data_IF_941303199714
#
_entry.id   IF_941303199714
#
_cell.length_a   1.000
_cell.length_b   1.000
_cell.length_c   1.000
_cell.angle_alpha   90.00
_cell.angle_beta   90.00
_cell.angle_gamma   90.00
#
_symmetry.space_group_name_H-M   'P 1'
#
loop_
_entity.id
_entity.type
_entity.pdbx_description
1 polymer ?
#
# COMPACT_ATOMS: atom_id res chain seq x y z
N UNK A 1 -2.74 -22.97 39.85
CA UNK A 1 -3.03 -22.51 38.42
C UNK A 1 -2.42 -20.49 38.54
N UNK A 2 -1.28 -20.73 37.04
CA UNK A 2 -0.70 -19.48 37.33
C UNK A 2 -0.61 -18.36 37.11
N UNK A 3 -0.35 -17.34 38.35
CA UNK A 3 -0.35 -16.13 38.41
C UNK A 3 0.67 -14.99 37.05
N UNK A 4 1.18 -15.94 36.43
CA UNK A 4 1.92 -15.74 35.38
C UNK A 4 1.73 -15.88 34.13
N UNK A 5 0.79 -16.67 34.18
CA UNK A 5 -0.12 -17.19 32.86
C UNK A 5 -1.26 -15.97 32.58
N UNK A 6 -1.67 -15.48 33.68
CA UNK A 6 -2.52 -14.46 33.71
C UNK A 6 -2.44 -13.09 33.38
N UNK A 7 -1.59 -13.22 33.78
CA UNK A 7 -0.83 -11.12 33.41
C UNK A 7 -0.25 -11.54 31.73
N UNK A 8 0.43 -12.70 31.49
CA UNK A 8 0.67 -12.94 30.03
C UNK A 8 -0.41 -12.35 28.57
N UNK A 9 -1.65 -13.33 29.22
CA UNK A 9 -3.10 -13.36 28.41
C UNK A 9 -3.08 -11.82 28.31
N UNK A 10 -2.93 -10.92 29.56
CA UNK A 10 -3.69 -9.44 29.86
C UNK A 10 -3.57 -8.93 29.11
N UNK A 11 -1.56 -9.15 28.92
CA UNK A 11 -1.06 -7.92 27.88
C UNK A 11 -0.70 -8.45 26.72
N UNK A 12 -1.24 -9.75 25.78
CA UNK A 12 -1.69 -9.99 25.00
C UNK A 12 -2.74 -9.48 24.30
N UNK A 13 -3.34 -9.34 25.11
CA UNK A 13 -5.02 -8.91 25.30
C UNK A 13 -4.85 -7.34 25.04
N UNK A 14 -3.86 -6.79 25.92
CA UNK A 14 -3.82 -5.18 25.73
C UNK A 14 -3.24 -4.73 24.44
N UNK A 15 -2.46 -5.11 24.14
CA UNK A 15 -1.42 -4.99 22.78
C UNK A 15 -2.67 -5.22 21.74
N UNK A 16 -3.59 -6.89 21.79
CA UNK A 16 -4.41 -6.66 20.41
C UNK A 16 -5.69 -6.14 20.55
N UNK A 17 -6.47 -5.51 21.80
CA UNK A 17 -7.58 -4.91 21.95
C UNK A 17 -7.26 -3.65 21.34
N UNK A 18 -6.22 -2.74 21.52
CA UNK A 18 -6.02 -1.46 21.03
C UNK A 18 -5.87 -1.60 19.66
N UNK A 19 -5.96 -2.65 18.67
CA UNK A 19 -5.28 -2.63 17.03
C UNK A 19 -6.60 -2.39 16.61
N UNK A 20 -7.82 -2.56 17.37
CA UNK A 20 -8.99 -3.07 16.51
C UNK A 20 -10.46 -2.85 17.27
N UNK A 21 -10.56 -1.54 17.42
CA UNK A 21 -11.62 -0.85 18.13
C UNK A 21 -12.54 -0.10 16.34
N UNK A 22 -13.47 -1.47 16.42
CA UNK A 22 -13.92 -1.27 14.91
C UNK A 22 -14.85 0.36 14.96
N UNK A 23 -14.63 1.29 14.31
CA UNK A 23 -14.93 2.43 14.31
C UNK A 23 -14.03 3.24 13.40
N UNK A 24 -14.04 2.88 12.09
CA UNK A 24 -13.33 4.06 11.36
C UNK A 24 -11.69 4.39 11.56
N UNK A 25 -10.75 3.97 11.34
CA UNK A 25 -9.37 4.31 11.54
C UNK A 25 -9.28 5.34 10.92
N UNK A 26 -9.24 6.84 11.03
CA UNK A 26 -8.80 7.65 9.98
C UNK A 26 -7.94 7.72 9.29
N UNK A 27 -8.19 8.40 8.13
CA UNK A 27 -6.55 8.34 7.32
C UNK A 27 -5.30 8.75 7.57
N UNK A 28 -5.32 9.95 8.59
CA UNK A 28 -3.94 10.47 9.59
C UNK A 28 -3.74 9.15 10.61
N UNK A 29 -4.64 8.39 11.16
CA UNK A 29 -4.25 7.25 11.75
C UNK A 29 -3.38 5.47 11.07
N UNK A 30 -4.04 5.73 9.83
CA UNK A 30 -2.89 4.52 8.85
C UNK A 30 -2.19 5.28 8.21
N UNK A 31 -1.70 6.38 8.26
CA UNK A 31 -0.60 7.06 7.76
C UNK A 31 0.46 7.23 9.15
N UNK A 32 0.31 7.33 10.25
CA UNK A 32 1.18 6.97 11.70
C UNK A 32 1.16 5.77 11.36
N UNK A 33 0.36 4.70 11.36
CA UNK A 33 0.83 3.14 11.50
C UNK A 33 1.49 2.71 9.95
N UNK A 34 1.06 3.11 8.94
CA UNK A 34 2.25 3.10 7.55
C UNK A 34 3.40 3.47 7.96
N UNK A 35 3.95 4.26 8.79
CA UNK A 35 5.02 5.03 9.13
C UNK A 35 5.89 5.09 10.23
N UNK A 36 5.30 4.49 11.41
CA UNK A 36 6.23 3.65 12.40
C UNK A 36 6.90 2.25 11.84
N UNK A 37 7.81 2.25 12.26
CA UNK A 37 8.81 0.95 13.11
C UNK A 37 7.63 0.24 13.80
N UNK A 38 7.03 -0.22 13.57
CA UNK A 38 5.89 -1.38 13.81
C UNK A 38 6.51 -2.92 12.85
N UNK A 39 6.16 -4.00 13.49
CA UNK A 39 6.16 -5.38 12.59
C UNK A 39 5.70 -4.86 11.14
N UNK A 40 6.46 -5.12 10.13
CA UNK A 40 6.64 -5.03 8.93
C UNK A 40 4.67 -5.11 8.21
N UNK A 41 4.32 -6.27 8.98
CA UNK A 41 2.78 -6.98 8.86
C UNK A 41 1.73 -5.54 8.87
N UNK A 42 1.97 -4.96 9.59
CA UNK A 42 1.07 -3.57 10.41
C UNK A 42 1.07 -2.46 8.98
N UNK A 43 2.27 -2.71 8.73
CA UNK A 43 2.92 -1.40 8.08
C UNK A 43 1.80 -1.72 6.39
N UNK A 44 2.48 -2.99 6.36
CA UNK A 44 1.52 -3.39 4.81
C UNK A 44 0.14 -3.40 4.65
N UNK A 45 -0.41 -4.22 6.31
CA UNK A 45 -1.87 -3.55 6.09
C UNK A 45 -2.53 -2.49 6.25
N UNK A 46 -1.99 -1.43 6.93
CA UNK A 46 -2.24 0.13 6.40
C UNK A 46 -1.70 0.72 5.18
N UNK A 47 -0.98 -0.29 4.84
CA UNK A 47 -0.51 0.41 3.36
C UNK A 47 -1.65 0.04 2.32
N UNK A 48 -2.25 -1.31 2.29
CA UNK A 48 -3.33 -1.70 1.50
C UNK A 48 -4.34 -0.77 1.53
N UNK A 49 -4.61 -0.50 3.01
CA UNK A 49 -5.63 0.47 3.26
C UNK A 49 -5.58 1.91 3.06
N UNK A 50 -4.45 2.44 2.82
CA UNK A 50 -3.86 3.65 1.73
C UNK A 50 -4.36 4.27 0.44
N UNK A 51 -4.10 2.87 -0.02
CA UNK A 51 -3.04 2.70 -1.12
C UNK A 51 -4.95 3.45 -2.44
N UNK A 52 -5.85 2.74 -2.16
CA UNK A 52 -7.34 3.59 -2.91
C UNK A 52 -7.12 4.97 -2.40
N UNK A 53 -7.33 5.22 -1.45
CA UNK A 53 -7.12 6.30 -1.16
C UNK A 53 -6.60 7.66 -1.39
N UNK A 54 -4.76 7.26 -1.85
CA UNK A 54 -4.42 7.95 -2.04
C UNK A 54 -4.49 8.20 -3.63
N UNK A 55 -4.75 7.16 -4.25
CA UNK A 55 -5.26 7.14 -5.96
C UNK A 55 -5.98 8.49 -6.19
N UNK A 56 -7.09 8.86 -4.90
CA UNK A 56 -8.12 9.45 -4.91
C UNK A 56 -7.79 11.05 -4.85
N UNK A 57 -6.45 11.60 -3.99
CA UNK A 57 -6.17 12.38 -3.40
C UNK A 57 -4.88 12.94 -3.64
N UNK A 58 -4.27 12.09 -4.35
CA UNK A 58 -2.54 12.38 -4.75
C UNK A 58 -2.37 12.07 -6.56
N UNK A 59 -1.49 12.86 -6.67
CA UNK A 59 -0.99 13.24 -7.88
C UNK A 59 -0.30 11.56 -8.34
N UNK A 60 0.13 11.16 -9.62
CA UNK A 60 0.92 10.93 -10.27
C UNK A 60 2.23 10.98 -9.59
N UNK A 61 2.66 12.03 -10.01
CA UNK A 61 3.84 12.38 -9.32
C UNK A 61 4.02 12.27 -7.65
N UNK A 62 3.39 12.30 -7.11
CA UNK A 62 3.16 12.62 -5.62
C UNK A 62 3.46 10.94 -5.22
N UNK A 63 2.79 10.38 -5.88
CA UNK A 63 3.20 8.77 -5.78
C UNK A 63 4.29 7.89 -6.01
N UNK A 64 5.09 7.83 -7.33
CA UNK A 64 6.01 8.22 -8.22
C UNK A 64 7.40 8.15 -7.02
N UNK A 65 7.03 9.34 -6.50
CA UNK A 65 8.14 10.09 -5.51
C UNK A 65 7.71 9.01 -3.98
N UNK A 66 6.90 8.62 -3.63
CA UNK A 66 6.24 8.25 -2.34
C UNK A 66 6.65 6.39 -2.89
N UNK A 67 6.72 6.00 -3.94
CA UNK A 67 7.05 4.66 -4.20
C UNK A 67 8.56 4.48 -4.19
N UNK A 68 9.25 5.74 -4.18
CA UNK A 68 10.82 5.44 -4.58
C UNK A 68 11.47 5.73 -3.23
N UNK A 69 10.96 7.16 -2.22
CA UNK A 69 11.68 7.44 -1.21
C UNK A 69 10.45 7.35 0.59
N UNK A 70 9.58 6.50 0.02
CA UNK A 70 8.90 6.32 1.04
C UNK A 70 9.76 4.98 1.90
N UNK A 71 9.67 5.90 3.27
CA UNK A 71 10.44 5.32 4.53
C UNK A 71 9.95 3.83 5.01
N UNK A 72 9.11 3.59 4.69
CA UNK A 72 8.71 1.94 5.53
C UNK A 72 7.72 1.03 3.69
N UNK A 73 8.54 -0.21 4.42
CA UNK A 73 7.42 -0.80 3.24
C UNK A 73 5.79 -0.44 3.16
N UNK A 74 5.04 -0.16 4.03
CA UNK A 74 3.40 -0.12 4.17
C UNK A 74 3.34 1.39 2.97
N UNK A 75 4.50 2.41 3.42
CA UNK A 75 4.20 3.54 2.79
C UNK A 75 4.09 3.07 0.99
N UNK A 76 5.57 2.36 0.73
CA UNK A 76 5.63 1.76 -0.85
C UNK A 76 4.47 1.12 -1.41
N UNK A 77 4.30 0.46 -0.48
CA UNK A 77 2.64 -0.66 -1.30
C UNK A 77 2.03 0.25 -1.45
N UNK A 78 1.44 1.53 -0.69
CA UNK A 78 0.13 2.42 -0.21
C UNK A 78 0.55 2.90 -1.82
N UNK A 79 2.00 3.47 -2.03
CA UNK A 79 2.13 4.15 -3.53
C UNK A 79 1.55 3.12 -4.34
N UNK A 80 2.75 1.88 -4.13
CA UNK A 80 2.63 1.01 -5.51
C UNK A 80 0.81 1.11 -6.20
N UNK A 81 0.12 0.47 -5.00
CA UNK A 81 -1.43 0.66 -5.12
C UNK A 81 -2.30 1.36 -5.97
N UNK A 82 -2.08 3.03 -5.36
CA UNK A 82 -2.00 3.95 -5.87
C UNK A 82 -1.71 4.32 -7.50
N UNK A 83 -0.49 4.03 -7.70
CA UNK A 83 0.05 3.90 -9.17
C UNK A 83 -0.66 2.68 -9.91
N UNK A 84 -1.28 2.07 -9.53
CA UNK A 84 -1.88 0.85 -10.37
C UNK A 84 -2.79 1.52 -10.63
N UNK A 85 -3.84 2.21 -9.63
CA UNK A 85 -4.99 2.90 -10.06
C UNK A 85 -4.59 3.42 -11.45
N UNK A 86 -3.95 4.44 -10.89
CA UNK A 86 -3.56 6.02 -11.63
C UNK A 86 -3.09 6.04 -12.93
N UNK A 87 -2.40 4.33 -13.36
CA UNK A 87 -1.62 4.14 -14.56
C UNK A 87 -2.80 3.33 -15.41
N UNK A 88 -3.85 3.10 -15.05
CA UNK A 88 -5.03 2.33 -14.93
C UNK A 88 -6.12 3.43 -15.57
N UNK A 89 -5.85 4.57 -14.78
CA UNK A 89 -6.72 5.67 -15.47
C UNK A 89 -6.49 6.74 -16.04
N UNK A 90 -5.07 6.86 -16.05
CA UNK A 90 -4.64 7.86 -16.98
C UNK A 90 -4.43 6.77 -18.72
N UNK A 91 -4.78 7.14 -19.66
CA UNK A 91 -4.69 6.63 -20.77
C UNK A 91 -3.26 6.78 -21.41
N UNK A 92 -2.02 5.76 -20.70
CA UNK A 92 -0.65 5.63 -21.02
C UNK A 92 -0.79 4.80 -22.16
N UNK A 93 0.07 4.80 -22.81
CA UNK A 93 0.51 3.81 -23.89
C UNK A 93 1.05 2.68 -23.39
N UNK A 94 1.26 1.58 -24.15
CA UNK A 94 1.57 0.50 -23.73
C UNK A 94 3.34 0.27 -23.82
N UNK A 95 4.00 1.24 -24.94
CA UNK A 95 5.44 1.21 -24.84
C UNK A 95 5.84 2.51 -23.46
N UNK A 96 5.15 3.44 -22.88
CA UNK A 96 5.20 4.07 -21.79
C UNK A 96 5.24 3.17 -20.41
N UNK A 97 4.27 2.81 -20.59
CA UNK A 97 4.11 1.05 -19.21
C UNK A 97 5.15 0.04 -19.65
N UNK A 98 5.62 -0.33 -20.72
CA UNK A 98 6.56 -1.55 -20.55
C UNK A 98 7.54 -0.77 -20.44
N UNK A 99 8.24 0.94 -20.67
CA UNK A 99 9.31 1.74 -19.81
C UNK A 99 9.33 1.78 -18.59
N UNK A 100 8.28 1.93 -18.15
CA UNK A 100 8.04 1.72 -16.34
C UNK A 100 8.21 0.18 -15.93
N UNK A 101 7.70 -0.51 -16.49
CA UNK A 101 8.27 -1.93 -16.16
C UNK A 101 9.63 -2.28 -16.15
N UNK A 102 10.14 -2.18 -17.34
CA UNK A 102 11.62 -2.42 -17.20
C UNK A 102 12.21 -1.63 -16.26
N UNK A 103 12.14 -0.14 -16.67
CA UNK A 103 13.35 0.75 -16.08
C UNK A 103 12.52 1.86 -14.45
N UNK A 104 11.64 1.49 -13.85
CA UNK A 104 11.04 1.98 -13.05
C UNK A 104 12.43 2.00 -12.09
N UNK A 105 12.39 2.59 -11.10
CA UNK A 105 13.41 3.10 -10.48
C UNK A 105 13.36 1.84 -8.95
N UNK A 106 11.95 1.56 -8.49
CA UNK A 106 11.64 0.50 -7.61
C UNK A 106 10.65 -0.29 -7.79
N UNK A 107 11.24 -1.68 -7.37
CA UNK A 107 9.70 -2.70 -7.48
C UNK A 107 8.61 -2.39 -7.82
N UNK A 108 8.00 -1.97 -6.71
CA UNK A 108 6.79 -0.98 -6.29
C UNK A 108 6.54 -0.50 -7.85
N UNK A 109 7.24 0.31 -8.27
CA UNK A 109 7.11 1.43 -9.67
C UNK A 109 7.06 0.55 -10.46
N UNK A 110 8.02 -0.66 -10.54
CA UNK A 110 7.42 -1.16 -12.10
C UNK A 110 6.29 -2.26 -12.19
N UNK A 111 6.01 -2.97 -11.15
CA UNK A 111 4.89 -3.47 -10.23
C UNK A 111 3.57 -3.00 -10.66
N UNK A 112 3.87 -1.32 -10.38
CA UNK A 112 2.62 -0.76 -10.67
C UNK A 112 2.01 -1.00 -12.46
N UNK A 113 2.80 -0.71 -12.99
CA UNK A 113 2.56 -0.67 -14.39
C UNK A 113 1.73 -2.21 -14.62
N UNK A 114 1.71 -3.37 -14.15
CA UNK A 114 1.28 -4.31 -14.57
C UNK A 114 -0.29 -4.71 -14.76
N UNK A 115 -1.01 -4.10 -13.91
CA UNK A 115 -2.50 -4.31 -14.05
C UNK A 115 -3.23 -3.21 -15.38
N UNK A 116 -2.04 -2.01 -15.56
CA UNK A 116 -2.82 -1.27 -17.03
C UNK A 116 -1.88 -1.81 -18.15
N UNK A 117 -1.22 -2.67 -17.77
CA UNK A 117 -0.12 -3.38 -18.89
C UNK A 117 -1.20 -4.50 -19.68
N UNK A 118 -1.53 -5.17 -18.32
CA UNK A 118 -2.55 -6.29 -18.77
C UNK A 118 -3.54 -6.28 -19.72
N UNK A 119 -3.96 -4.95 -19.60
CA UNK A 119 -5.40 -4.20 -20.28
C UNK A 119 -4.64 -4.25 -21.88
N UNK A 120 -3.69 -4.17 -22.30
CA UNK A 120 -3.31 -4.41 -23.49
C UNK A 120 -2.76 -5.94 -24.47
N UNK A 121 -2.37 -6.79 -23.00
CA UNK A 121 -2.42 -8.38 -23.36
C UNK A 121 -3.38 -9.04 -23.28
N UNK A 122 -4.53 -8.77 -23.10
CA UNK A 122 -5.50 -9.69 -22.81
C UNK A 122 -6.81 -8.90 -23.77
N UNK A 123 -6.15 -9.02 -25.21
CA UNK A 123 -7.08 -9.66 -26.30
C UNK A 123 -8.70 -9.46 -25.92
N UNK A 124 -9.43 -8.96 -25.43
CA UNK A 124 -11.24 -8.98 -25.28
C UNK A 124 -11.33 -9.27 -26.90
N UNK A 125 -11.70 -10.62 -26.92
CA UNK A 125 -12.09 -10.88 -27.99
C UNK A 125 -14.17 -10.33 -27.75
N UNK A 126 -14.57 -9.28 -28.78
CA UNK A 126 -16.16 -8.83 -28.50
C UNK A 126 -17.32 -10.16 -28.18
#
# INVERSE_FOLDING_TARGET
MNRRIMVGLVAVSLVGLVVFSVMGTSVAELERLATRELVPEIQLAAGIALGRHYAEVKTLAEMEALAVEGVTPGLRLAAQIALEHLFVATEKTMGELIAIAETGATVELRRAALPALNRFLVVVDP
#
